data_IF_361019851923
#
_entry.id   IF_361019851923
#
_cell.length_a   1.000
_cell.length_b   1.000
_cell.length_c   1.000
_cell.angle_alpha   90.00
_cell.angle_beta   90.00
_cell.angle_gamma   90.00
#
_symmetry.space_group_name_H-M   'P 1'
#
loop_
_entity.id
_entity.type
_entity.pdbx_description
1 polymer ?
#
# COMPACT_ATOMS: atom_id res chain seq x y z
N UNK A 1 20.42 -5.94 -1.72
CA UNK A 1 19.77 -6.33 -0.95
C UNK A 1 19.48 -6.30 0.63
N UNK A 2 18.58 -6.04 1.46
CA UNK A 2 18.36 -5.77 2.83
C UNK A 2 18.58 -6.80 3.97
N UNK A 3 19.56 -7.99 4.23
CA UNK A 3 19.04 -8.66 4.15
C UNK A 3 19.91 -8.35 6.27
N UNK A 4 18.96 -9.81 7.33
CA UNK A 4 19.56 -9.21 8.39
C UNK A 4 18.61 -8.62 9.03
N UNK A 5 17.21 -8.19 8.66
CA UNK A 5 16.35 -7.04 9.31
C UNK A 5 15.48 -7.80 10.07
N UNK A 6 15.50 -7.42 11.66
CA UNK A 6 14.35 -7.92 12.82
C UNK A 6 13.57 -6.96 13.49
N UNK A 7 12.66 -7.55 13.96
CA UNK A 7 11.52 -6.22 14.09
C UNK A 7 11.21 -7.03 16.12
N UNK A 8 10.99 -6.47 16.79
CA UNK A 8 10.14 -6.85 18.31
C UNK A 8 8.79 -5.85 18.01
N UNK A 9 7.80 -6.51 18.95
CA UNK A 9 7.24 -6.08 19.10
C UNK A 9 6.48 -5.53 20.63
N UNK A 10 6.67 -4.32 20.98
CA UNK A 10 6.58 -3.47 22.36
C UNK A 10 4.64 -3.23 22.65
N UNK A 11 3.99 -3.76 23.73
CA UNK A 11 2.81 -3.85 24.37
C UNK A 11 2.83 -3.32 25.59
N UNK A 12 2.44 -2.72 25.70
CA UNK A 12 2.53 -2.41 27.36
C UNK A 12 3.67 -3.00 28.05
N UNK A 13 3.68 -3.66 29.07
CA UNK A 13 4.97 -4.42 29.87
C UNK A 13 5.43 -5.31 29.10
N UNK A 14 4.82 -6.10 27.87
CA UNK A 14 5.30 -7.18 26.97
C UNK A 14 5.89 -6.99 25.84
N UNK A 15 7.31 -7.22 25.44
CA UNK A 15 8.26 -7.09 24.78
C UNK A 15 8.25 -8.81 23.75
N UNK A 16 8.27 -8.85 22.59
CA UNK A 16 8.19 -10.05 21.97
C UNK A 16 9.42 -10.48 21.15
N UNK A 17 9.89 -11.63 21.41
CA UNK A 17 11.48 -12.02 20.91
C UNK A 17 11.54 -11.65 19.73
N UNK A 18 12.38 -11.75 18.79
CA UNK A 18 13.20 -11.29 17.66
C UNK A 18 12.61 -11.98 16.47
N UNK A 19 11.39 -11.12 15.79
CA UNK A 19 11.30 -11.25 14.68
C UNK A 19 12.00 -11.07 13.06
N UNK A 20 12.20 -11.93 12.57
CA UNK A 20 13.31 -12.01 11.27
C UNK A 20 12.15 -11.22 10.17
N UNK A 21 12.00 -10.61 9.80
CA UNK A 21 11.87 -9.63 8.42
C UNK A 21 12.21 -10.48 7.48
N UNK A 22 11.17 -11.06 6.96
CA UNK A 22 11.86 -11.64 5.33
C UNK A 22 11.13 -10.89 4.09
N UNK A 23 9.97 -10.27 4.02
CA UNK A 23 10.05 -9.25 3.14
C UNK A 23 9.26 -7.99 3.79
N UNK A 24 9.54 -6.32 2.67
CA UNK A 24 8.48 -5.33 3.07
C UNK A 24 9.94 -4.16 3.03
N UNK A 25 9.54 -3.38 3.20
CA UNK A 25 10.15 -2.07 3.38
C UNK A 25 10.25 -1.22 4.85
N UNK A 26 11.13 -0.49 4.83
CA UNK A 26 11.95 -0.43 6.03
C UNK A 26 10.59 1.50 6.53
N UNK A 27 10.17 1.40 7.29
CA UNK A 27 9.18 2.14 7.92
C UNK A 27 10.36 3.91 8.70
N UNK A 28 10.29 4.96 8.05
CA UNK A 28 11.10 5.67 8.63
C UNK A 28 12.13 6.18 7.59
N UNK A 29 12.86 5.11 6.26
CA UNK A 29 13.97 5.27 5.50
C UNK A 29 12.39 6.54 4.48
N UNK A 30 13.70 7.36 4.17
CA UNK A 30 12.91 8.20 3.28
C UNK A 30 12.76 7.84 1.78
N UNK A 31 13.28 6.42 1.22
CA UNK A 31 13.67 6.15 -0.27
C UNK A 31 12.39 4.77 0.19
N UNK A 32 12.16 4.25 1.24
CA UNK A 32 11.09 3.20 1.35
C UNK A 32 9.65 4.04 1.36
N UNK A 33 9.41 5.38 1.05
CA UNK A 33 8.21 5.66 0.79
C UNK A 33 7.92 5.89 -0.64
N UNK A 34 8.74 6.07 -1.52
CA UNK A 34 8.80 6.81 -3.08
C UNK A 34 9.08 4.61 -3.62
N UNK A 35 9.55 4.04 -2.52
CA UNK A 35 9.75 2.49 -3.47
C UNK A 35 8.51 2.41 -3.26
N UNK A 36 7.84 2.18 -1.96
CA UNK A 36 6.52 1.64 -1.86
C UNK A 36 4.94 2.68 -2.99
N UNK A 37 5.47 3.38 -3.33
CA UNK A 37 4.79 4.22 -4.49
C UNK A 37 4.79 3.38 -5.73
N UNK A 38 5.66 3.62 -6.16
CA UNK A 38 6.87 2.67 -7.63
C UNK A 38 5.63 1.07 -7.44
N UNK A 39 5.59 0.63 -6.23
CA UNK A 39 5.43 -0.88 -6.21
C UNK A 39 2.99 -1.22 -5.89
N UNK A 40 3.03 -0.14 -5.76
CA UNK A 40 1.50 0.03 -5.65
C UNK A 40 0.95 0.41 -7.19
N UNK A 41 1.58 1.67 -7.35
CA UNK A 41 1.85 1.71 -8.95
C UNK A 41 0.37 1.44 -10.23
N UNK A 42 0.81 0.02 -10.30
CA UNK A 42 -0.45 -0.87 -11.02
C UNK A 42 -1.48 -0.64 -10.57
N UNK A 43 -2.05 -0.59 -9.10
CA UNK A 43 -3.15 -0.52 -8.58
C UNK A 43 -3.71 0.91 -9.51
N UNK A 44 -2.88 1.94 -9.55
CA UNK A 44 -3.39 3.80 -9.95
C UNK A 44 -3.84 3.29 -11.34
N UNK A 45 -3.49 2.29 -11.97
CA UNK A 45 -3.94 2.25 -13.93
C UNK A 45 -4.70 1.26 -13.97
N UNK A 46 -5.64 0.96 -12.56
CA UNK A 46 -6.72 0.01 -12.51
C UNK A 46 -7.94 0.37 -13.95
N UNK A 47 -8.75 1.65 -13.34
CA UNK A 47 -9.34 2.61 -13.67
C UNK A 47 -9.01 2.07 -15.46
N UNK A 48 -9.32 2.39 -16.46
CA UNK A 48 -9.87 2.59 -17.94
C UNK A 48 -9.46 4.11 -17.89
N UNK A 49 -8.27 5.12 -18.59
CA UNK A 49 -7.92 6.29 -18.41
C UNK A 49 -9.10 6.94 -19.62
N UNK A 50 -9.27 6.55 -20.44
CA UNK A 50 -9.88 6.98 -21.41
C UNK A 50 -11.47 6.54 -21.32
N UNK A 51 -11.60 6.27 -19.66
CA UNK A 51 -12.90 5.70 -19.73
C UNK A 51 -13.68 6.97 -18.34
N UNK A 52 -14.98 7.91 -18.69
CA UNK A 52 -15.32 8.49 -18.02
C UNK A 52 -16.13 8.27 -16.88
N UNK A 53 -16.74 7.11 -16.65
CA UNK A 53 -17.37 5.86 -16.11
C UNK A 53 -16.62 5.64 -14.52
N UNK A 54 -15.06 5.14 -14.46
CA UNK A 54 -13.92 4.69 -13.59
C UNK A 54 -13.06 5.87 -13.22
N UNK A 55 -12.87 5.88 -12.29
CA UNK A 55 -11.21 6.63 -11.76
C UNK A 55 -11.20 5.93 -10.88
N UNK A 56 -9.57 5.84 -10.51
CA UNK A 56 -8.56 5.61 -9.75
C UNK A 56 -7.85 6.33 -9.14
N UNK A 57 -8.44 6.93 -7.46
CA UNK A 57 -7.37 7.88 -6.72
C UNK A 57 -6.42 6.80 -5.83
N UNK A 58 -5.68 7.65 -5.42
CA UNK A 58 -4.13 6.75 -4.80
C UNK A 58 -3.48 7.88 -4.20
N UNK A 59 -3.09 7.98 -2.52
CA UNK A 59 -2.60 8.74 -1.94
C UNK A 59 -1.87 7.62 -0.92
N UNK A 60 -0.29 7.43 -1.30
CA UNK A 60 0.64 6.62 -0.62
C UNK A 60 -0.04 4.88 -0.14
N UNK A 61 -0.65 4.88 0.64
CA UNK A 61 -1.32 3.68 0.69
C UNK A 61 -2.80 3.40 0.71
N UNK A 62 -3.31 4.53 1.04
CA UNK A 62 -4.84 4.22 -0.21
C UNK A 62 -5.05 4.07 -1.85
N UNK A 63 -6.21 3.24 -1.49
CA UNK A 63 -6.24 3.42 -3.22
C UNK A 63 -8.07 3.16 -2.91
N UNK A 64 -8.44 4.28 -3.80
CA UNK A 64 -9.97 4.59 -4.26
C UNK A 64 -10.38 4.22 -5.59
N UNK A 65 -10.94 3.40 -5.58
CA UNK A 65 -11.79 3.16 -7.42
C UNK A 65 -13.25 3.48 -7.32
N UNK A 66 -13.68 4.62 -8.35
CA UNK A 66 -15.16 5.08 -8.35
C UNK A 66 -15.19 4.64 -9.54
N UNK A 67 -16.26 3.98 -9.78
CA UNK A 67 -17.11 3.78 -10.86
C UNK A 67 -18.98 4.13 -11.24
N UNK A 68 -18.91 4.45 -12.42
CA UNK A 68 -20.49 5.04 -12.35
C UNK A 68 -21.45 3.64 -13.06
N UNK A 69 -22.46 3.65 -12.60
CA UNK A 69 -22.96 2.69 -13.19
C UNK A 69 -24.13 3.35 -14.45
N UNK A 70 -24.51 2.32 -15.35
CA UNK A 70 -25.08 3.08 -16.35
C UNK A 70 -26.80 3.24 -16.10
N UNK A 71 -27.42 2.73 -15.25
CA UNK A 71 -28.94 2.36 -14.37
C UNK A 71 -28.47 2.39 -12.89
N UNK A 72 -29.71 2.85 -12.18
CA UNK A 72 -29.66 2.49 -10.51
C UNK A 72 -31.05 1.47 -10.39
N UNK A 73 -31.03 0.24 -10.05
CA UNK A 73 -32.61 -0.15 -9.96
C UNK A 73 -32.22 -0.26 -7.89
N UNK A 74 -33.66 0.02 -7.62
CA UNK A 74 -33.37 -0.21 -5.79
C UNK A 74 -34.00 -1.55 -5.64
#
# INVERSE_FOLDING_TARGET
MLTGRRTRLRFDDYTSEDIKILNGIVQGDPFSMLLYVIYCSRLVTTADPASRKELTVAYVDDTTLIAIGKTFHE
#
